data_IF_188666845271
#
_entry.id   IF_188666845271
#
_cell.length_a   1.000
_cell.length_b   1.000
_cell.length_c   1.000
_cell.angle_alpha   90.00
_cell.angle_beta   90.00
_cell.angle_gamma   90.00
#
_symmetry.space_group_name_H-M   'P 1'
#
loop_
_entity.id
_entity.type
_entity.pdbx_description
1 polymer ?
#
# COMPACT_ATOMS: atom_id res chain seq x y z
N UNK A 1 25.39 0.18 11.00
CA UNK A 1 24.03 0.06 12.13
C UNK A 1 23.05 0.81 11.46
N UNK A 2 22.46 -0.02 10.86
CA UNK A 2 20.83 0.18 10.41
C UNK A 2 19.77 1.19 11.43
N UNK A 3 19.57 1.93 11.13
CA UNK A 3 18.13 3.02 11.90
C UNK A 3 16.64 2.92 11.62
N UNK A 4 15.65 2.54 12.63
CA UNK A 4 14.53 3.08 11.52
C UNK A 4 14.27 4.53 10.95
N UNK A 5 14.05 4.53 10.35
CA UNK A 5 13.51 5.73 10.08
C UNK A 5 12.42 6.77 10.44
N UNK A 6 11.59 6.30 11.49
CA UNK A 6 10.77 6.69 12.20
C UNK A 6 10.85 7.12 13.59
N UNK A 7 11.72 5.84 13.91
CA UNK A 7 12.12 6.06 15.61
C UNK A 7 13.46 6.47 15.92
N UNK A 8 14.51 6.34 14.62
CA UNK A 8 15.48 6.45 15.37
C UNK A 8 16.64 4.95 15.92
N UNK A 9 16.01 4.44 16.39
CA UNK A 9 16.11 3.26 16.97
C UNK A 9 17.16 2.20 15.87
N UNK A 10 18.92 2.14 16.28
CA UNK A 10 19.56 1.24 15.80
C UNK A 10 18.60 -0.32 16.07
N UNK A 11 19.08 -0.45 14.54
CA UNK A 11 18.23 -1.70 14.15
C UNK A 11 19.05 -2.82 14.76
N UNK A 12 19.56 -3.30 15.39
CA UNK A 12 20.38 -4.75 15.60
C UNK A 12 20.33 -5.64 14.43
N UNK A 13 21.74 -6.51 14.59
CA UNK A 13 22.15 -7.92 13.82
C UNK A 13 21.10 -8.65 14.27
N UNK A 14 20.28 -8.82 13.75
CA UNK A 14 19.52 -10.40 13.86
C UNK A 14 17.33 -9.32 13.71
N UNK A 15 17.98 -8.49 14.07
CA UNK A 15 16.58 -7.57 13.46
C UNK A 15 16.00 -7.94 11.98
N UNK A 16 14.85 -8.31 11.95
CA UNK A 16 14.48 -8.15 10.66
C UNK A 16 14.20 -6.29 10.17
N UNK A 17 14.95 -5.92 9.25
CA UNK A 17 14.42 -5.02 8.51
C UNK A 17 12.96 -4.94 8.17
N UNK A 18 11.69 -4.16 7.92
CA UNK A 18 10.78 -4.50 7.05
C UNK A 18 10.77 -3.39 6.41
N UNK A 19 10.72 -3.55 4.82
CA UNK A 19 10.14 -3.07 3.58
C UNK A 19 8.82 -2.54 3.61
N UNK A 20 8.40 -1.42 3.90
CA UNK A 20 6.69 -1.06 4.07
C UNK A 20 6.65 -0.89 2.07
N UNK A 21 5.47 -1.90 2.24
CA UNK A 21 5.10 -2.03 0.04
C UNK A 21 3.91 -1.12 0.18
N UNK A 22 3.66 -0.51 -0.67
CA UNK A 22 2.77 0.25 -0.85
C UNK A 22 1.52 -0.54 -1.78
N UNK A 23 0.45 0.18 -2.08
CA UNK A 23 -1.02 -0.88 -3.14
C UNK A 23 -0.65 -1.46 -4.13
N UNK A 24 1.08 -0.98 -4.92
CA UNK A 24 1.32 -1.47 -6.10
C UNK A 24 2.71 -2.43 -5.84
N UNK A 25 2.71 -2.68 -5.09
CA UNK A 25 3.98 -3.56 -4.45
C UNK A 25 5.28 -2.66 -4.50
N UNK A 26 5.20 -1.47 -4.85
CA UNK A 26 6.43 -0.74 -4.88
C UNK A 26 6.96 -0.32 -3.28
N UNK A 27 8.07 -0.32 -3.27
CA UNK A 27 9.03 -0.36 -2.03
C UNK A 27 8.99 1.27 -1.55
N UNK A 28 8.30 1.60 -0.17
CA UNK A 28 8.99 3.01 0.42
C UNK A 28 10.27 3.36 0.87
N UNK A 29 10.99 4.17 -0.07
CA UNK A 29 12.05 4.59 0.99
C UNK A 29 12.05 4.48 2.43
N UNK A 30 13.24 3.87 3.07
CA UNK A 30 13.57 3.71 4.29
C UNK A 30 13.46 2.62 4.76
N UNK A 31 14.42 2.85 5.91
CA UNK A 31 14.46 1.09 6.43
C UNK A 31 13.64 1.61 8.19
N UNK A 32 12.95 0.23 8.23
CA UNK A 32 11.93 0.50 9.66
C UNK A 32 12.19 -0.83 10.07
N UNK A 33 11.97 -0.65 11.64
CA UNK A 33 11.78 -1.60 12.74
C UNK A 33 10.24 -2.42 12.06
N UNK A 34 10.03 -3.24 12.73
CA UNK A 34 8.68 -3.92 12.52
C UNK A 34 7.44 -3.21 12.92
N UNK A 35 7.41 -2.93 14.18
CA UNK A 35 6.46 -2.32 14.69
C UNK A 35 5.89 -0.66 13.79
N UNK A 36 7.14 -0.40 13.54
CA UNK A 36 6.75 1.34 12.85
C UNK A 36 6.39 1.05 11.30
N UNK A 37 6.82 -0.32 10.61
CA UNK A 37 6.84 -0.73 9.81
C UNK A 37 5.05 -0.99 9.29
N UNK A 38 4.65 -2.15 10.62
CA UNK A 38 2.98 -2.26 10.58
C UNK A 38 2.49 -0.78 10.70
N UNK A 39 2.94 0.10 11.64
CA UNK A 39 1.95 1.67 11.36
C UNK A 39 2.02 1.99 10.23
N UNK A 40 3.61 2.00 9.40
CA UNK A 40 3.02 3.02 8.25
C UNK A 40 2.00 2.18 7.46
N UNK A 41 2.44 0.88 6.95
CA UNK A 41 1.45 0.12 6.24
C UNK A 41 0.14 0.40 6.64
N UNK A 42 -0.04 0.91 7.34
CA UNK A 42 -2.16 0.68 8.32
C UNK A 42 -2.28 2.06 7.91
N UNK A 43 -1.55 3.91 7.86
CA UNK A 43 -1.11 4.79 8.11
C UNK A 43 -1.54 4.78 6.62
N UNK A 44 -0.85 4.22 5.45
CA UNK A 44 -0.75 3.99 3.94
C UNK A 44 -2.21 3.71 3.55
N UNK A 45 -2.11 2.17 3.94
CA UNK A 45 -3.92 1.57 3.63
C UNK A 45 -4.93 3.16 3.99
N UNK A 46 -4.85 3.24 5.22
CA UNK A 46 -6.14 4.53 5.24
C UNK A 46 -6.05 5.94 4.44
N UNK A 47 -4.83 6.39 4.29
CA UNK A 47 -4.99 7.45 3.34
C UNK A 47 -5.00 7.24 2.18
N UNK A 48 -5.02 5.75 1.57
CA UNK A 48 -4.88 5.60 -0.07
C UNK A 48 -6.84 5.01 -0.17
N UNK A 49 -7.36 4.78 1.08
CA UNK A 49 -8.70 4.15 0.65
C UNK A 49 -9.29 4.74 0.01
N UNK A 50 -10.29 5.04 -1.05
CA UNK A 50 -10.86 5.51 -1.45
C UNK A 50 -12.53 4.88 -0.89
N UNK A 51 -12.67 3.52 -1.41
CA UNK A 51 -14.34 2.87 -0.77
C UNK A 51 -14.28 1.80 -0.53
N UNK A 52 -14.66 0.93 0.07
CA UNK A 52 -15.52 -0.36 0.12
C UNK A 52 -16.36 -0.82 -0.65
N UNK A 53 -16.30 -1.09 -1.86
CA UNK A 53 -17.54 -1.66 -2.62
C UNK A 53 -17.58 -3.51 -2.66
N UNK A 54 -18.82 -3.71 -1.83
CA UNK A 54 -18.95 -4.87 -2.08
C UNK A 54 -18.15 -5.99 -1.29
N UNK A 55 -17.48 -5.32 0.00
CA UNK A 55 -16.93 -5.88 0.76
C UNK A 55 -15.12 -6.03 0.00
N UNK A 56 -14.98 -5.12 -0.68
CA UNK A 56 -13.80 -5.13 -1.12
C UNK A 56 -13.13 -4.21 -1.42
N UNK A 57 -12.00 -3.49 -0.57
CA UNK A 57 -11.48 -2.26 -0.80
C UNK A 57 -10.91 -1.62 -1.71
N UNK A 58 -10.78 -0.45 -2.28
CA UNK A 58 -10.84 0.05 -3.58
C UNK A 58 -9.97 1.04 -3.26
N UNK A 59 -8.64 1.07 -3.54
CA UNK A 59 -7.27 2.19 -3.13
C UNK A 59 -6.74 3.00 -4.57
N UNK A 60 -6.42 4.09 -3.92
CA UNK A 60 -6.04 5.20 -4.96
C UNK A 60 -4.64 5.53 -4.89
N UNK A 61 -3.74 5.41 -6.30
CA UNK A 61 -2.45 5.95 -5.82
C UNK A 61 -2.05 6.67 -7.22
N UNK A 62 -1.46 7.75 -7.38
CA UNK A 62 -1.09 8.52 -8.34
C UNK A 62 0.32 7.92 -8.77
N UNK A 63 0.85 7.76 -10.41
CA UNK A 63 1.85 6.84 -10.38
C UNK A 63 3.15 8.09 -10.97
N UNK A 64 4.04 7.61 -10.98
CA UNK A 64 5.45 8.29 -11.36
C UNK A 64 5.15 9.79 -12.19
N UNK A 65 4.13 9.29 -13.20
CA UNK A 65 3.66 10.80 -14.32
C UNK A 65 2.88 11.56 -13.90
N UNK A 66 2.10 11.16 -12.14
CA UNK A 66 1.06 12.10 -11.75
C UNK A 66 -0.59 11.54 -12.32
N UNK A 67 -0.40 10.19 -12.77
CA UNK A 67 -1.99 9.75 -13.62
C UNK A 67 -2.47 9.12 -12.33
N UNK A 68 -3.67 9.32 -12.02
CA UNK A 68 -4.54 8.65 -11.14
C UNK A 68 -4.86 7.33 -11.30
N UNK A 69 -4.72 6.22 -10.50
CA UNK A 69 -4.83 5.06 -10.80
C UNK A 69 -5.74 4.49 -9.20
N UNK A 70 -6.28 3.40 -9.57
CA UNK A 70 -7.27 2.93 -9.01
C UNK A 70 -6.69 1.08 -8.70
N UNK A 71 -7.05 0.75 -7.73
CA UNK A 71 -6.16 -0.72 -7.22
C UNK A 71 -7.57 -1.39 -6.60
N UNK A 72 -7.98 -2.58 -6.94
CA UNK A 72 -8.99 -3.41 -6.42
C UNK A 72 -8.97 -4.70 -5.16
N UNK A 73 -7.56 -3.72 -4.67
CA UNK A 73 -7.12 -4.54 -3.40
C UNK A 73 -5.94 -4.07 -3.20
N UNK A 74 -5.36 -3.99 -1.64
CA UNK A 74 -4.27 -3.92 -1.22
C UNK A 74 -3.37 -4.76 -2.15
N UNK A 75 -1.74 -4.23 -2.04
CA UNK A 75 -1.12 -4.75 -3.14
C UNK A 75 -2.02 -5.53 -4.71
N UNK A 76 -2.36 -4.96 -5.49
CA UNK A 76 -2.85 -5.32 -6.84
C UNK A 76 -2.04 -5.80 -7.44
N UNK A 77 -1.97 -6.33 -8.05
CA UNK A 77 -1.37 -6.59 -9.69
C UNK A 77 -1.85 -5.72 -10.54
N UNK A 78 -2.99 -5.53 -10.98
CA UNK A 78 -4.38 -4.82 -11.47
C UNK A 78 -4.51 -3.34 -11.26
N UNK A 79 -4.79 -2.66 -12.43
CA UNK A 79 -5.01 -0.87 -11.97
C UNK A 79 -5.98 -0.45 -12.86
N UNK A 80 -6.95 0.56 -12.52
CA UNK A 80 -7.66 1.10 -13.46
C UNK A 80 -7.26 2.57 -13.76
N UNK A 81 -7.85 3.41 -14.45
CA UNK A 81 -7.88 5.09 -14.68
C UNK A 81 -9.04 5.65 -14.36
N UNK A 82 -10.17 4.65 -14.11
CA UNK A 82 -11.15 5.12 -13.37
C UNK A 82 -11.53 4.44 -12.29
N UNK A 83 -12.38 4.71 -11.04
CA UNK A 83 -12.97 3.88 -10.17
C UNK A 83 -14.22 3.10 -10.80
N UNK A 84 -14.93 3.31 -11.64
CA UNK A 84 -15.98 2.35 -12.25
C UNK A 84 -14.77 1.21 -13.11
N UNK A 85 -14.08 1.37 -13.90
CA UNK A 85 -13.22 0.29 -13.76
C UNK A 85 -13.30 -0.67 -13.25
N UNK A 86 -12.62 -0.46 -12.09
CA UNK A 86 -12.40 -0.96 -10.86
C UNK A 86 -13.51 -1.77 -10.40
N UNK A 87 -14.52 -0.87 -10.18
CA UNK A 87 -16.08 -1.78 -9.73
C UNK A 87 -16.38 -3.07 -10.60
N UNK A 88 -16.60 -2.39 -12.18
CA UNK A 88 -16.58 -3.69 -12.87
C UNK A 88 -15.49 -4.84 -13.00
N UNK A 89 -14.36 -4.66 -12.16
CA UNK A 89 -13.83 -5.94 -11.97
C UNK A 89 -13.80 -6.55 -11.05
N UNK A 90 -14.45 -6.01 -9.94
CA UNK A 90 -14.78 -6.71 -8.65
C UNK A 90 -16.03 -7.66 -9.39
N UNK A 91 -17.19 -7.03 -9.86
CA UNK A 91 -18.37 -7.28 -10.36
C UNK A 91 -18.20 -8.48 -10.96
N UNK A 92 -16.93 -8.43 -11.76
CA UNK A 92 -16.90 -9.85 -12.67
C UNK A 92 -16.09 -10.96 -12.18
N UNK A 93 -14.98 -10.38 -10.73
CA UNK A 93 -14.58 -11.80 -9.96
C UNK A 93 -15.30 -12.64 -8.76
N UNK A 94 -16.14 -11.32 -9.03
CA UNK A 94 -17.35 -11.58 -7.38
C UNK A 94 -18.87 -12.51 -8.00
N UNK A 95 -19.31 -12.79 -9.23
CA UNK A 95 -20.25 -13.12 -9.81
C UNK A 95 -19.82 -15.29 -10.03
#
# INVERSE_FOLDING_TARGET
>A
MLKCQKCNKGIQSGDLIVYVRDVDFSTLDGEYCQEHAEIEENELKKSRLVETYKGVDIYRKDDTYGNVRYYPDWQSLVHYKEIQWARDYINRELD
#
